data_IF_706629949994
#
_entry.id   IF_706629949994
#
_cell.length_a   1.000
_cell.length_b   1.000
_cell.length_c   1.000
_cell.angle_alpha   90.00
_cell.angle_beta   90.00
_cell.angle_gamma   90.00
#
_symmetry.space_group_name_H-M   'P 1'
#
loop_
_entity.id
_entity.type
_entity.pdbx_description
1 polymer ?
#
# COMPACT_ATOMS: atom_id res chain seq x y z
N UNK A 1 11.72 -1.55 -6.84
CA UNK A 1 9.93 -2.00 -7.37
C UNK A 1 9.16 -1.74 -8.70
N UNK A 2 8.32 -2.44 -9.15
CA UNK A 2 8.24 -2.39 -10.28
C UNK A 2 6.59 -2.00 -10.00
N UNK A 3 5.85 -1.47 -10.79
CA UNK A 3 4.33 -0.52 -10.60
C UNK A 3 3.92 -0.57 -11.77
N UNK A 4 2.45 -1.05 -11.73
CA UNK A 4 1.94 -0.83 -12.91
C UNK A 4 0.96 -0.32 -12.52
N UNK A 5 0.13 0.86 -13.20
CA UNK A 5 -0.33 1.92 -13.15
C UNK A 5 -1.91 2.21 -13.83
N UNK A 6 -3.09 1.77 -13.50
CA UNK A 6 -4.20 2.34 -14.43
C UNK A 6 -5.25 3.72 -13.59
N UNK A 7 -5.17 4.44 -14.32
CA UNK A 7 -6.19 5.41 -14.11
C UNK A 7 -7.43 4.63 -14.70
N UNK A 8 -8.75 4.85 -13.68
CA UNK A 8 -9.87 4.32 -13.41
C UNK A 8 -11.15 5.89 -13.27
N UNK A 9 -11.71 5.92 -14.42
CA UNK A 9 -12.72 7.37 -14.60
C UNK A 9 -12.12 8.61 -14.35
N UNK A 10 -12.52 9.99 -14.50
CA UNK A 10 -12.22 11.16 -14.45
C UNK A 10 -11.77 11.71 -13.25
N UNK A 11 -10.84 11.95 -12.43
CA UNK A 11 -10.55 12.41 -11.13
C UNK A 11 -11.18 11.46 -10.35
N UNK A 12 -10.95 10.29 -10.49
CA UNK A 12 -11.54 9.28 -9.42
C UNK A 12 -10.21 8.58 -8.52
N UNK A 13 -10.17 7.41 -9.13
CA UNK A 13 -8.76 6.76 -8.52
C UNK A 13 -8.01 6.09 -9.84
N UNK A 14 -6.86 6.25 -8.97
CA UNK A 14 -5.52 5.11 -10.07
C UNK A 14 -5.46 3.81 -8.82
N UNK A 15 -5.50 2.59 -10.10
CA UNK A 15 -4.84 1.51 -9.99
C UNK A 15 -3.63 1.31 -9.59
N UNK A 16 -2.48 0.74 -8.81
CA UNK A 16 -1.60 0.34 -8.73
C UNK A 16 -1.15 -0.87 -8.07
N UNK A 17 0.09 -1.27 -9.02
CA UNK A 17 0.25 -2.86 -8.42
C UNK A 17 1.80 -2.59 -8.33
N UNK A 18 1.60 -3.05 -7.52
CA UNK A 18 3.63 -2.88 -6.64
C UNK A 18 3.95 -4.17 -6.66
N UNK A 19 5.12 -4.55 -6.86
CA UNK A 19 5.66 -6.05 -6.80
C UNK A 19 7.46 -5.23 -6.31
N UNK A 20 7.61 -6.13 -5.30
CA UNK A 20 9.21 -6.29 -4.21
C UNK A 20 9.40 -7.82 -4.25
N UNK A 21 10.72 -7.79 -4.54
CA UNK A 21 11.70 -9.31 -4.43
C UNK A 21 11.99 -9.28 -3.35
N UNK A 22 12.67 -7.57 -2.56
CA UNK A 22 13.68 -7.98 -1.21
C UNK A 22 12.75 -6.86 -0.86
N UNK A 23 13.10 -6.83 0.65
CA UNK A 23 12.49 -6.30 2.05
C UNK A 23 12.82 -5.02 2.06
N UNK A 24 11.85 -3.83 1.93
CA UNK A 24 11.91 -2.36 1.58
C UNK A 24 12.47 -1.72 2.73
N UNK A 25 12.74 -2.27 3.86
CA UNK A 25 13.05 -1.28 4.96
C UNK A 25 12.13 -0.51 5.66
N UNK A 26 12.03 -0.33 6.43
CA UNK A 26 11.12 1.02 7.34
C UNK A 26 11.29 2.36 6.75
N UNK A 27 10.54 2.91 5.93
CA UNK A 27 10.40 4.55 5.15
C UNK A 27 9.34 5.25 5.60
N UNK A 28 9.53 5.99 5.31
CA UNK A 28 8.28 7.25 5.26
C UNK A 28 7.20 7.26 3.52
N UNK A 29 6.27 6.98 3.97
CA UNK A 29 5.24 7.43 3.00
C UNK A 29 4.30 8.58 3.41
N UNK A 30 4.25 9.11 2.10
CA UNK A 30 3.72 11.00 2.37
C UNK A 30 2.79 10.40 1.02
N UNK A 31 1.68 10.71 1.29
CA UNK A 31 0.26 10.43 0.34
C UNK A 31 -0.59 11.52 0.53
N UNK A 32 -0.43 12.47 -0.76
CA UNK A 32 -1.32 13.07 -0.96
C UNK A 32 -2.74 12.93 -1.00
N UNK A 33 -3.30 10.97 -1.31
CA UNK A 33 -4.78 10.90 -1.81
C UNK A 33 -4.78 9.50 -0.56
N UNK A 34 -5.82 9.14 -0.17
CA UNK A 34 -6.88 8.46 0.38
C UNK A 34 -6.16 6.66 -0.29
N UNK A 35 -5.79 6.25 0.27
CA UNK A 35 -4.95 4.56 -0.60
C UNK A 35 -5.99 3.44 0.15
N UNK A 36 -6.62 2.67 -0.67
CA UNK A 36 -7.08 1.16 -0.21
C UNK A 36 -6.09 -0.16 -0.45
N UNK A 37 -5.66 -0.56 -0.19
CA UNK A 37 -4.60 -1.61 -0.34
C UNK A 37 -5.52 -3.03 0.03
N UNK A 38 -4.73 -4.02 -1.19
CA UNK A 38 -4.99 -5.67 -0.96
C UNK A 38 -3.19 -5.72 -0.93
N UNK A 39 -2.98 -7.15 -0.06
CA UNK A 39 -2.03 -7.38 -0.11
C UNK A 39 -1.96 -9.13 -1.00
N UNK A 40 -1.41 -9.34 -1.53
CA UNK A 40 -1.38 -10.27 -2.65
C UNK A 40 -0.76 -11.59 -2.02
N UNK A 41 0.69 -11.17 -1.91
CA UNK A 41 1.56 -12.09 -1.14
C UNK A 41 2.44 -10.95 -0.48
N UNK A 42 3.33 -11.91 0.89
CA UNK A 42 4.07 -11.63 1.68
C UNK A 42 3.26 -10.63 3.03
N UNK A 43 4.12 -9.70 3.78
CA UNK A 43 3.38 -8.72 4.54
C UNK A 43 3.83 -7.13 4.36
N UNK A 44 2.65 -6.48 4.74
CA UNK A 44 3.28 -5.26 5.39
C UNK A 44 3.23 -4.94 6.58
N UNK A 45 3.59 -3.99 7.04
CA UNK A 45 3.78 -3.80 8.54
C UNK A 45 3.69 -2.09 8.44
N UNK A 46 2.97 -1.82 8.96
CA UNK A 46 2.47 -0.43 9.77
C UNK A 46 3.07 0.28 11.12
N UNK A 47 3.73 1.47 11.45
CA UNK A 47 4.03 1.77 12.32
C UNK A 47 3.21 3.10 12.24
N UNK A 48 2.92 2.98 13.67
CA UNK A 48 1.99 4.72 14.16
C UNK A 48 2.18 4.73 15.97
N UNK A 49 3.38 5.42 16.04
CA UNK A 49 4.14 5.96 17.53
C UNK A 49 4.64 4.44 18.13
N UNK A 50 3.53 3.66 18.86
CA UNK A 50 4.10 2.48 19.33
C UNK A 50 3.26 1.91 18.83
N UNK A 51 2.45 1.35 17.89
CA UNK A 51 1.88 0.62 17.58
C UNK A 51 2.38 0.26 16.12
N UNK A 52 2.32 -1.71 16.16
CA UNK A 52 2.98 -1.98 15.09
C UNK A 52 1.84 -2.82 14.82
N UNK A 53 1.19 -2.63 13.34
CA UNK A 53 0.45 -3.40 13.05
C UNK A 53 0.63 -3.97 11.39
N UNK A 54 0.39 -5.56 11.59
CA UNK A 54 0.86 -6.57 10.63
C UNK A 54 -0.27 -7.10 9.02
N UNK A 55 -0.29 -6.42 8.29
CA UNK A 55 -1.05 -6.65 7.21
C UNK A 55 -0.73 -8.26 6.42
N UNK A 56 -1.52 -8.97 6.41
CA UNK A 56 -0.99 -10.27 5.87
C UNK A 56 -1.53 -10.36 4.69
N UNK A 57 -1.50 -11.14 3.57
CA UNK A 57 -1.52 -11.77 2.62
C UNK A 57 -3.37 -12.42 2.67
N UNK A 58 -3.92 -11.34 1.97
CA UNK A 58 -5.59 -11.45 1.62
C UNK A 58 -6.21 -10.16 2.47
N UNK A 59 -5.45 -9.79 3.80
CA UNK A 59 -6.08 -8.52 4.29
C UNK A 59 -5.97 -7.66 3.20
N UNK A 60 -7.14 -6.56 3.78
CA UNK A 60 -7.16 -5.14 2.56
C UNK A 60 -6.44 -4.08 4.26
N UNK A 61 -6.29 -3.05 3.57
CA UNK A 61 -5.68 -1.68 4.78
C UNK A 61 -5.94 -0.59 3.84
N UNK A 62 -6.26 0.25 4.73
CA UNK A 62 -6.47 1.95 4.62
C UNK A 62 -5.43 2.51 4.69
N UNK A 63 -5.12 3.57 3.96
CA UNK A 63 -4.42 4.92 4.28
C UNK A 63 -5.09 5.81 3.99
N UNK A 64 -5.07 6.61 4.48
CA UNK A 64 -5.38 8.41 5.14
C UNK A 64 -4.17 8.93 4.10
N UNK A 65 -4.93 10.20 3.83
CA UNK A 65 -3.68 11.71 3.41
C UNK A 65 -2.80 11.21 4.87
N UNK A 66 -1.60 11.98 4.00
CA UNK A 66 -0.75 11.99 5.28
C UNK A 66 0.74 11.28 5.52
N UNK A 67 1.55 11.46 6.75
CA UNK A 67 2.89 10.60 6.58
C UNK A 67 2.40 9.10 7.30
N UNK A 68 3.17 7.81 6.54
CA UNK A 68 2.93 6.32 7.23
C UNK A 68 4.35 6.22 7.06
N UNK A 69 4.74 5.62 8.25
CA UNK A 69 6.02 4.87 8.45
C UNK A 69 5.98 3.26 8.03
N UNK A 70 5.95 2.52 7.08
CA UNK A 70 5.67 1.20 6.47
C UNK A 70 6.91 0.23 6.02
N UNK A 71 6.79 -0.89 6.40
CA UNK A 71 7.72 -1.99 5.56
C UNK A 71 7.43 -2.55 4.82
N UNK A 72 7.58 -3.36 3.92
CA UNK A 72 6.82 -4.37 3.21
C UNK A 72 8.19 -5.31 3.06
N UNK A 73 7.49 -6.47 3.60
CA UNK A 73 8.16 -8.05 3.66
C UNK A 73 7.99 -9.17 2.71
N UNK A 74 8.70 -9.77 1.58
CA UNK A 74 8.51 -10.26 0.71
C UNK A 74 8.19 -11.74 1.44
N UNK A 75 7.41 -12.26 1.13
CA UNK A 75 7.12 -14.03 1.70
C UNK A 75 8.59 -14.53 0.89
N UNK A 76 9.12 -15.75 1.00
CA UNK A 76 10.68 -16.50 0.79
C UNK A 76 10.34 -16.77 -0.05
N UNK A 77 11.06 -16.78 -1.25
CA UNK A 77 10.95 -17.44 -2.69
C UNK A 77 9.87 -17.07 -3.87
N UNK A 78 9.08 -15.38 -3.12
CA UNK A 78 7.84 -15.57 -4.11
C UNK A 78 7.57 -14.14 -3.96
N UNK A 79 8.36 -12.92 -3.24
CA UNK A 79 8.12 -11.66 -3.23
C UNK A 79 7.52 -11.43 -2.53
N UNK A 80 6.87 -9.92 -2.91
CA UNK A 80 5.88 -9.18 -1.80
C UNK A 80 5.15 -8.29 -2.94
N UNK A 81 3.35 -8.49 -2.75
CA UNK A 81 2.75 -8.23 -4.13
C UNK A 81 1.55 -7.64 -3.42
N UNK A 82 1.06 -6.25 -4.34
CA UNK A 82 -0.21 -6.01 -3.52
C UNK A 82 -0.81 -5.04 -5.01
N UNK A 83 -2.15 -4.72 -4.46
CA UNK A 83 -2.90 -4.08 -5.16
C UNK A 83 -3.44 -2.60 -4.42
N UNK A 84 -2.96 -1.42 -4.84
CA UNK A 84 -3.33 -0.46 -4.24
C UNK A 84 -4.41 0.53 -5.23
N UNK A 85 -5.25 1.25 -4.26
CA UNK A 85 -6.88 2.24 -5.29
C UNK A 85 -6.26 3.40 -4.31
N UNK A 86 -5.92 4.22 -5.39
CA UNK A 86 -5.41 5.74 -4.82
C UNK A 86 -6.59 6.75 -5.29
N UNK A 87 -7.21 7.50 -4.08
CA UNK A 87 -8.54 8.20 -4.68
C UNK A 87 -8.42 9.59 -3.50
N UNK A 88 -9.26 10.33 -4.64
CA UNK A 88 -9.95 12.11 -3.49
C UNK A 88 -10.15 11.34 -2.40
N UNK A 89 -10.38 12.21 -1.41
CA UNK A 89 -11.51 12.01 -0.16
C UNK A 89 -13.00 12.73 -0.69
N UNK A 90 -12.52 13.58 -1.80
CA UNK A 90 -14.11 13.94 -2.55
C UNK A 90 -14.23 12.88 -2.65
N UNK A 91 -14.53 11.62 -3.16
CA UNK A 91 -15.27 10.73 -4.03
C UNK A 91 -15.50 9.92 -2.53
N UNK A 92 -16.08 10.22 -1.61
CA UNK A 92 -16.56 9.56 -0.37
C UNK A 92 -17.42 10.48 0.18
N UNK A 93 -17.73 11.79 -0.48
CA UNK A 93 -18.67 12.56 -0.09
C UNK A 93 -20.02 12.21 -0.79
#
# INVERSE_FOLDING_TARGET
MLATKETIGENSATIVKYVEQSRTGIHLLNLSRCAIGYVVRGEKHLYYGDTHHVISRGDVFYLGVGNHYIEDTPEEGKGFEQLVVYYSSALLQ
#
